data_IF_190907803847
#
_entry.id   IF_190907803847
#
_cell.length_a   1.000
_cell.length_b   1.000
_cell.length_c   1.000
_cell.angle_alpha   90.00
_cell.angle_beta   90.00
_cell.angle_gamma   90.00
#
_symmetry.space_group_name_H-M   'P 1'
#
loop_
_entity.id
_entity.type
_entity.pdbx_description
1 polymer ?
#
# COMPACT_ATOMS: atom_id res chain seq x y z
N UNK A 1 -6.08 -1.99 1.47
CA UNK A 1 -5.72 -1.95 0.19
C UNK A 1 -5.30 -0.63 -0.22
N UNK A 2 -4.04 -0.81 -0.59
CA UNK A 2 -2.94 0.80 -0.90
C UNK A 2 -3.33 1.33 -1.85
N UNK A 3 -3.26 2.41 -1.94
CA UNK A 3 -3.81 3.29 -2.97
C UNK A 3 -3.33 4.83 -2.95
N UNK A 4 -3.39 5.37 -4.21
CA UNK A 4 -2.40 6.80 -4.24
C UNK A 4 -2.36 7.71 -3.09
N UNK A 5 -3.44 7.68 -1.75
CA UNK A 5 -3.10 8.30 -0.84
C UNK A 5 -1.85 7.75 -0.11
N UNK A 6 -1.54 6.30 -0.40
CA UNK A 6 -0.49 5.83 0.85
C UNK A 6 0.54 6.31 0.39
N UNK A 7 0.75 6.43 -1.07
CA UNK A 7 1.90 7.05 -1.61
C UNK A 7 2.35 8.31 -0.82
N UNK A 8 1.64 9.17 -0.60
CA UNK A 8 1.72 10.70 -0.47
C UNK A 8 1.89 10.37 1.24
N UNK A 9 1.22 8.95 1.84
CA UNK A 9 1.67 8.77 3.63
C UNK A 9 2.94 8.58 3.61
N UNK A 10 3.44 7.75 2.61
CA UNK A 10 5.29 7.48 2.58
C UNK A 10 5.95 8.54 2.37
N UNK A 11 5.86 9.92 1.62
CA UNK A 11 6.95 10.56 1.80
C UNK A 11 6.44 11.48 3.05
N UNK A 12 5.61 12.04 3.31
CA UNK A 12 5.07 12.47 4.39
C UNK A 12 6.14 11.22 5.56
N UNK A 13 6.03 10.84 5.88
CA UNK A 13 6.40 10.05 6.88
C UNK A 13 7.96 9.79 6.76
N UNK A 14 8.57 9.45 5.78
CA UNK A 14 9.97 9.88 5.50
C UNK A 14 10.35 10.76 5.69
N UNK A 15 9.56 12.62 5.58
CA UNK A 15 9.77 13.37 5.89
C UNK A 15 9.78 14.15 7.78
N UNK A 16 9.49 13.17 8.39
CA UNK A 16 9.29 13.49 9.32
C UNK A 16 10.07 12.83 10.55
N UNK A 17 11.20 12.20 9.88
CA UNK A 17 12.68 11.46 10.41
C UNK A 17 13.07 13.01 10.66
N UNK A 18 14.27 13.19 12.31
CA UNK A 18 14.31 14.34 12.85
C UNK A 18 15.38 14.10 12.42
N UNK A 19 16.22 15.63 11.90
CA UNK A 19 17.42 15.74 11.22
C UNK A 19 18.57 16.30 12.17
N UNK A 20 19.91 16.84 11.71
CA UNK A 20 20.97 17.44 12.64
C UNK A 20 22.17 16.46 13.11
N UNK A 21 21.88 14.96 12.99
CA UNK A 21 22.78 14.16 13.43
C UNK A 21 23.25 13.22 11.88
N UNK A 22 24.51 12.65 11.82
CA UNK A 22 24.66 12.06 10.30
C UNK A 22 24.27 11.30 10.54
N UNK A 23 23.98 10.28 11.48
CA UNK A 23 22.92 9.27 11.50
C UNK A 23 21.39 9.13 11.25
N UNK A 24 20.84 9.92 11.47
CA UNK A 24 19.38 10.81 11.43
C UNK A 24 19.53 11.07 9.89
N UNK A 25 20.42 11.55 9.06
CA UNK A 25 20.47 12.04 8.82
C UNK A 25 20.59 11.94 7.11
N UNK A 26 21.52 10.22 7.19
CA UNK A 26 21.60 9.12 6.45
C UNK A 26 19.97 8.23 6.53
N UNK A 27 19.21 8.43 7.49
CA UNK A 27 18.50 7.40 7.40
C UNK A 27 17.33 7.96 6.83
N UNK A 28 16.78 9.10 7.07
CA UNK A 28 15.86 10.17 6.45
C UNK A 28 16.15 10.10 4.87
N UNK A 29 17.39 10.50 4.52
CA UNK A 29 17.75 10.48 3.11
C UNK A 29 17.26 8.58 2.74
N UNK A 30 17.83 8.08 2.86
CA UNK A 30 17.22 6.09 2.84
C UNK A 30 15.02 6.30 2.58
N UNK A 31 14.78 6.96 3.55
CA UNK A 31 13.41 6.71 3.78
C UNK A 31 12.75 7.56 2.50
N UNK A 32 13.58 8.81 2.17
CA UNK A 32 13.10 10.05 0.95
C UNK A 32 13.24 9.34 -0.21
N UNK A 33 14.64 8.52 -0.50
CA UNK A 33 14.83 7.72 -1.82
C UNK A 33 13.77 6.53 -1.76
N UNK A 34 13.65 5.72 -0.99
CA UNK A 34 12.78 4.58 -0.80
C UNK A 34 10.99 4.99 -1.47
N UNK A 35 10.53 5.89 -0.68
CA UNK A 35 9.09 6.75 -1.09
C UNK A 35 9.33 7.28 -2.64
N UNK A 36 10.16 7.73 -3.27
CA UNK A 36 10.17 8.43 -4.02
C UNK A 36 10.64 7.09 -5.22
N UNK A 37 11.31 6.30 -4.70
CA UNK A 37 11.57 4.51 -5.91
C UNK A 37 10.37 3.48 -5.73
N UNK A 38 9.86 4.29 -4.95
CA UNK A 38 8.15 3.06 -4.51
C UNK A 38 6.98 4.44 -5.49
N UNK A 39 6.94 5.49 -5.67
CA UNK A 39 6.35 6.04 -6.58
C UNK A 39 6.37 6.50 -7.33
N UNK A 40 7.72 6.23 -8.25
CA UNK A 40 8.26 5.92 -9.62
C UNK A 40 7.89 4.65 -9.99
N UNK A 41 7.97 3.77 -9.27
CA UNK A 41 7.37 2.31 -9.81
C UNK A 41 6.28 2.29 -9.60
N UNK A 42 5.11 2.75 -9.05
CA UNK A 42 3.83 2.89 -8.71
C UNK A 42 3.61 3.18 -10.00
N UNK A 43 3.93 4.58 -10.56
CA UNK A 43 4.06 5.53 -11.76
C UNK A 43 3.95 4.99 -12.71
N UNK A 44 4.84 3.50 -13.44
CA UNK A 44 5.35 3.12 -14.23
C UNK A 44 4.13 1.70 -14.37
N UNK A 45 4.09 1.06 -13.60
CA UNK A 45 3.23 -0.09 -12.85
C UNK A 45 1.97 -0.24 -11.72
N UNK A 46 1.01 0.61 -12.26
CA UNK A 46 -0.12 1.18 -11.06
C UNK A 46 -0.76 -0.49 -10.56
N UNK A 47 -0.67 -1.13 -11.70
CA UNK A 47 -1.38 -2.87 -10.89
C UNK A 47 0.13 -3.42 -9.92
N UNK A 48 1.27 -2.30 -9.57
CA UNK A 48 1.85 -2.86 -8.02
C UNK A 48 0.54 -2.22 -6.71
N UNK A 49 -0.36 -1.97 -7.49
CA UNK A 49 -1.13 -1.64 -5.97
C UNK A 49 -2.39 -2.78 -5.36
N UNK A 50 -2.18 -3.53 -6.82
CA UNK A 50 -3.30 -4.84 -6.34
C UNK A 50 -2.98 -5.87 -5.31
N UNK A 51 -3.80 -6.53 -4.92
CA UNK A 51 -3.88 -7.27 -3.61
C UNK A 51 -2.77 -8.07 -3.43
N UNK A 52 -2.43 -8.74 -4.19
CA UNK A 52 -1.74 -10.21 -4.94
C UNK A 52 0.47 -9.72 -5.40
N UNK A 53 -0.14 -8.12 -5.12
CA UNK A 53 1.69 -7.41 -5.35
C UNK A 53 1.73 -5.92 -4.52
N UNK A 54 0.62 -6.01 -3.99
CA UNK A 54 1.11 -4.75 -2.89
C UNK A 54 2.00 -5.21 -1.46
N UNK A 55 2.27 -6.52 -1.44
CA UNK A 55 3.34 -6.65 -0.12
C UNK A 55 4.57 -5.78 0.19
N UNK A 56 5.39 -5.82 -0.98
CA UNK A 56 6.37 -5.10 -0.45
C UNK A 56 6.33 -3.71 -0.38
N UNK A 57 4.86 -3.04 -1.23
CA UNK A 57 4.82 -1.51 -0.85
C UNK A 57 4.38 -1.25 0.57
N UNK A 58 3.25 -2.67 1.17
CA UNK A 58 2.86 -2.39 2.43
C UNK A 58 4.03 -2.77 3.45
N UNK A 59 5.01 -3.19 3.53
CA UNK A 59 5.98 -3.63 4.37
C UNK A 59 6.95 -2.07 4.44
N UNK A 60 7.06 -1.83 3.01
CA UNK A 60 8.35 -0.62 3.06
C UNK A 60 7.15 1.02 4.15
N UNK A 61 5.97 0.73 3.98
CA UNK A 61 5.00 1.98 4.58
C UNK A 61 4.67 1.83 5.94
N UNK A 62 4.91 0.09 6.46
CA UNK A 62 5.44 0.31 7.54
C UNK A 62 7.08 0.19 8.46
N UNK A 63 8.01 0.10 7.65
CA UNK A 63 9.17 0.49 8.17
C UNK A 63 9.22 1.64 8.10
N UNK A 64 8.81 2.43 7.21
CA UNK A 64 8.63 3.90 7.28
C UNK A 64 7.59 4.74 8.60
N UNK A 65 6.66 3.89 9.26
CA UNK A 65 5.98 3.99 9.89
C UNK A 65 6.52 3.98 11.69
N UNK A 66 7.81 2.76 11.10
CA UNK A 66 8.84 2.97 12.53
C UNK A 66 9.46 3.37 12.41
N UNK A 67 10.48 3.85 11.53
CA UNK A 67 11.55 5.10 11.45
C UNK A 67 11.33 6.17 12.36
N UNK A 68 10.14 6.80 12.36
CA UNK A 68 10.51 7.95 13.50
C UNK A 68 10.15 7.68 14.81
N UNK A 69 9.71 6.73 15.51
CA UNK A 69 9.39 6.66 17.09
C UNK A 69 11.19 6.17 17.19
N UNK A 70 11.82 5.31 16.03
CA UNK A 70 12.94 4.58 16.32
C UNK A 70 14.37 5.91 15.85
N UNK A 71 14.43 7.03 15.01
CA UNK A 71 14.85 7.61 15.05
C UNK A 71 15.29 8.90 16.61
N UNK A 72 13.76 8.83 17.06
CA UNK A 72 14.27 9.76 18.06
C UNK A 72 14.95 8.87 19.02
N UNK A 73 14.58 7.91 19.60
CA UNK A 73 15.31 6.89 20.31
C UNK A 73 16.66 7.24 20.10
N UNK A 74 16.81 6.73 18.88
CA UNK A 74 18.62 6.90 18.15
C UNK A 74 19.04 8.02 18.58
N UNK A 75 18.34 9.19 18.57
CA UNK A 75 18.62 10.74 18.67
C UNK A 75 18.88 11.11 20.44
N UNK A 76 18.34 10.41 21.14
CA UNK A 76 18.42 10.27 22.77
C UNK A 76 19.61 9.64 23.05
N UNK A 77 20.10 8.30 22.15
CA UNK A 77 21.20 7.14 22.80
C UNK A 77 22.78 8.85 22.24
N UNK A 78 22.47 8.89 21.15
CA UNK A 78 23.35 9.65 20.40
C UNK A 78 23.77 10.80 21.30
N UNK A 79 22.58 11.49 22.08
CA UNK A 79 22.85 12.62 23.17
C UNK A 79 23.72 12.08 24.32
N UNK A 80 22.82 11.19 24.82
CA UNK A 80 23.68 10.20 25.94
C UNK A 80 24.81 10.04 25.68
N UNK A 81 25.71 9.68 24.75
CA UNK A 81 26.84 9.61 23.73
C UNK A 81 27.68 11.05 23.92
N UNK A 82 26.89 12.20 23.61
CA UNK A 82 27.68 13.58 23.83
C UNK A 82 27.65 14.09 24.89
N UNK A 83 27.00 13.09 25.95
CA UNK A 83 27.29 13.97 27.36
C UNK A 83 27.74 13.13 28.04
N UNK A 84 27.99 12.12 27.87
CA UNK A 84 28.79 11.00 28.86
C UNK A 84 30.55 11.57 28.27
N UNK A 85 31.28 11.89 26.86
CA UNK A 85 32.05 12.56 26.22
C UNK A 85 32.25 13.90 27.22
N UNK A 86 31.21 14.88 27.25
CA UNK A 86 31.19 15.88 28.33
C UNK A 86 31.94 15.83 29.49
N UNK A 87 31.82 14.64 30.28
CA UNK A 87 31.75 14.27 31.64
C UNK A 87 30.09 15.29 32.59
N UNK A 88 29.23 14.94 31.85
CA UNK A 88 28.08 15.85 31.87
C UNK A 88 27.46 15.44 33.68
N UNK A 89 26.73 16.42 34.35
CA UNK A 89 26.37 15.66 35.60
C UNK A 89 25.15 15.09 35.50
N UNK A 90 25.24 14.38 36.45
CA UNK A 90 23.71 13.83 36.80
C UNK A 90 22.64 14.21 36.96
N UNK A 91 22.09 15.46 36.81
CA UNK A 91 20.66 16.34 35.95
C UNK A 91 20.27 16.24 34.72
N UNK A 92 22.00 16.86 34.31
CA UNK A 92 21.43 16.45 32.63
C UNK A 92 21.16 14.88 31.84
N UNK A 93 21.68 13.94 32.48
CA UNK A 93 21.35 13.15 32.37
C UNK A 93 19.83 12.02 32.38
N UNK A 94 19.62 13.10 33.71
CA UNK A 94 18.10 12.69 34.40
C UNK A 94 16.95 12.99 33.02
N UNK A 95 17.68 14.07 32.46
CA UNK A 95 16.42 14.52 31.78
C UNK A 95 16.35 14.30 30.53
N UNK A 96 17.43 13.30 30.09
CA UNK A 96 17.06 12.82 28.82
C UNK A 96 16.48 11.11 29.01
N UNK A 97 15.86 11.07 30.12
CA UNK A 97 15.47 9.38 30.35
C UNK A 97 16.06 8.18 30.27
N UNK A 98 14.90 7.58 30.11
CA UNK A 98 15.08 6.16 29.46
C UNK A 98 15.50 5.92 27.67
N UNK A 99 16.79 5.24 27.53
CA UNK A 99 17.20 5.15 26.63
C UNK A 99 17.33 4.05 26.18
N UNK A 100 17.12 3.43 24.67
CA UNK A 100 17.46 2.45 23.83
C UNK A 100 18.70 2.21 23.00
N UNK A 101 19.98 1.54 23.81
CA UNK A 101 21.34 1.59 23.51
C UNK A 101 21.08 0.85 21.78
N UNK A 102 20.49 0.24 21.63
CA UNK A 102 20.26 -0.41 19.92
C UNK A 102 19.86 0.35 19.04
N UNK A 103 19.19 1.32 19.05
CA UNK A 103 18.13 2.16 18.33
C UNK A 103 19.43 2.80 17.37
N UNK A 104 20.35 3.35 17.01
CA UNK A 104 21.25 3.85 16.30
C UNK A 104 21.06 2.46 15.40
N UNK A 105 21.59 1.16 16.25
CA UNK A 105 21.96 0.05 14.64
C UNK A 105 21.04 -0.33 14.05
N UNK A 106 19.58 -0.29 15.22
CA UNK A 106 18.50 -1.09 14.34
C UNK A 106 17.67 0.55 13.28
N UNK A 107 18.08 1.69 13.53
CA UNK A 107 17.28 2.80 12.60
C UNK A 107 18.50 2.46 11.09
N UNK A 108 19.70 1.95 11.95
CA UNK A 108 20.66 2.02 10.16
C UNK A 108 20.09 1.08 9.44
N UNK A 109 20.12 -0.38 10.13
CA UNK A 109 19.47 -1.47 9.36
C UNK A 109 17.99 -1.42 8.63
N UNK A 110 17.03 -0.93 9.54
CA UNK A 110 15.62 -0.67 9.00
C UNK A 110 15.63 0.59 7.85
N UNK A 111 16.15 1.45 7.94
CA UNK A 111 16.26 2.25 7.18
C UNK A 111 17.31 1.82 5.66
N UNK A 112 17.96 0.73 5.34
CA UNK A 112 18.50 -0.36 4.26
C UNK A 112 17.99 -1.06 4.23
N UNK A 113 16.56 -1.64 4.53
CA UNK A 113 16.44 -2.55 4.68
C UNK A 113 14.76 -1.92 3.74
N UNK A 114 14.04 -0.81 4.19
CA UNK A 114 13.03 -0.26 3.72
C UNK A 114 13.96 0.37 1.72
N UNK A 115 15.25 0.76 1.43
CA UNK A 115 15.54 0.78 0.45
C UNK A 115 15.79 -0.33 -0.76
N UNK A 116 16.01 -1.57 -0.02
CA UNK A 116 15.77 -3.11 -0.54
C UNK A 116 15.01 -3.31 -1.10
N UNK A 117 13.54 -3.05 -0.37
CA UNK A 117 12.21 -3.13 -0.71
C UNK A 117 11.72 -2.17 -1.96
N UNK A 118 12.03 -0.88 -1.47
CA UNK A 118 11.99 -0.28 -2.62
C UNK A 118 12.28 -0.75 -4.10
N UNK A 119 13.57 -0.68 -3.96
CA UNK A 119 14.67 -1.44 -4.91
C UNK A 119 13.53 -2.83 -5.52
N UNK A 120 13.20 -3.55 -4.52
CA UNK A 120 12.53 -4.90 -5.11
C UNK A 120 10.97 -4.29 -5.73
N UNK A 121 10.41 -3.80 -5.42
CA UNK A 121 9.01 -3.17 -5.80
C UNK A 121 9.24 -2.24 -7.34
N UNK A 122 10.45 -1.54 -7.50
CA UNK A 122 10.77 -1.26 -8.84
C UNK A 122 11.26 -2.07 -9.80
N UNK A 123 11.97 -3.26 -8.89
CA UNK A 123 12.60 -3.91 -10.08
C UNK A 123 11.30 -5.48 -10.60
N UNK A 124 10.43 -5.41 -9.56
CA UNK A 124 8.85 -5.91 -9.69
C UNK A 124 8.13 -5.19 -10.79
N UNK A 125 8.16 -3.83 -11.18
CA UNK A 125 7.12 -3.24 -11.96
C UNK A 125 7.53 -3.10 -13.61
N UNK A 126 6.23 -3.35 -14.19
CA UNK A 126 5.93 -4.21 -15.55
C UNK A 126 5.73 -2.55 -16.40
N UNK A 127 6.97 -1.97 -17.07
CA UNK A 127 6.47 -1.16 -17.98
C UNK A 127 5.60 -1.30 -18.58
N UNK A 128 5.36 -2.64 -19.43
CA UNK A 128 4.30 -3.14 -20.64
C UNK A 128 3.17 -3.72 -19.70
N UNK A 129 2.02 -3.38 -18.90
CA UNK A 129 1.67 -3.63 -17.36
C UNK A 129 -0.17 -3.54 -18.60
N UNK A 130 -0.49 -2.16 -19.54
CA UNK A 130 -1.04 -2.44 -19.83
C UNK A 130 -1.16 -2.59 -21.34
N UNK A 131 -0.12 -3.37 -21.80
CA UNK A 131 -0.58 -4.77 -23.13
C UNK A 131 -1.92 -5.25 -23.03
N UNK A 132 -2.61 -5.03 -24.49
CA UNK A 132 -3.89 -6.26 -24.59
C UNK A 132 -4.14 -7.52 -23.59
N UNK A 133 -2.49 -7.76 -24.25
CA UNK A 133 -2.55 -9.61 -23.38
C UNK A 133 -2.61 -9.63 -21.75
N UNK A 134 -1.75 -8.48 -21.28
CA UNK A 134 -2.32 -8.28 -19.80
C UNK A 134 -2.96 -7.82 -19.21
N UNK A 135 -3.64 -7.04 -20.10
CA UNK A 135 -5.22 -6.36 -19.72
C UNK A 135 -6.17 -7.45 -19.68
N UNK A 136 -6.29 -8.62 -20.77
CA UNK A 136 -6.98 -9.85 -20.68
C UNK A 136 -6.42 -10.89 -19.54
N UNK A 137 -5.29 -10.79 -18.74
CA UNK A 137 -5.14 -11.95 -18.16
C UNK A 137 -5.62 -11.19 -16.40
N UNK A 138 -5.23 -10.19 -16.25
CA UNK A 138 -5.85 -9.26 -15.05
C UNK A 138 -6.89 -8.85 -15.14
N UNK A 139 -7.90 -8.72 -16.23
CA UNK A 139 -9.27 -8.87 -16.13
C UNK A 139 -9.62 -10.73 -16.22
N UNK A 140 -9.15 -11.64 -16.42
CA UNK A 140 -9.65 -13.16 -16.58
C UNK A 140 -9.60 -13.06 -14.91
N UNK A 141 -8.64 -12.72 -14.09
CA UNK A 141 -8.28 -12.70 -12.58
C UNK A 141 -9.55 -11.55 -11.52
N UNK A 142 -9.54 -10.53 -11.93
CA UNK A 142 -10.38 -9.66 -11.71
C UNK A 142 -12.20 -9.95 -11.36
N UNK A 143 -12.35 -10.31 -12.82
CA UNK A 143 -13.57 -10.42 -13.59
C UNK A 143 -14.23 -11.82 -12.27
N UNK A 144 -15.71 -11.62 -12.20
CA UNK A 144 -16.36 -12.69 -11.33
C UNK A 144 -16.96 -13.92 -12.53
N UNK A 145 -16.17 -15.45 -11.94
CA UNK A 145 -16.85 -16.30 -12.76
C UNK A 145 -18.15 -16.54 -13.55
N UNK A 146 -18.10 -17.33 -14.78
CA UNK A 146 -18.99 -16.67 -15.54
C UNK A 146 -20.55 -17.70 -14.81
N UNK A 147 -20.13 -19.09 -13.47
CA UNK A 147 -20.78 -19.31 -12.52
C UNK A 147 -21.91 -18.21 -11.51
N UNK A 148 -20.70 -17.51 -11.19
CA UNK A 148 -21.32 -16.54 -10.14
C UNK A 148 -22.15 -14.98 -10.64
N UNK A 149 -21.57 -14.69 -11.99
CA UNK A 149 -22.86 -14.13 -13.04
C UNK A 149 -23.85 -14.50 -13.61
N UNK A 150 -24.08 -15.58 -13.70
CA UNK A 150 -25.14 -16.37 -13.98
C UNK A 150 -26.12 -16.58 -12.50
N UNK A 151 -25.73 -16.86 -11.35
CA UNK A 151 -25.90 -16.97 -9.96
C UNK A 151 -27.01 -15.42 -10.06
N UNK A 152 -26.17 -14.43 -10.23
CA UNK A 152 -26.36 -13.18 -10.21
C UNK A 152 -27.97 -12.59 -11.11
N UNK A 153 -27.60 -13.51 -11.96
CA UNK A 153 -28.62 -13.23 -13.31
C UNK A 153 -30.05 -14.31 -12.53
N UNK A 154 -29.77 -15.06 -12.35
CA UNK A 154 -31.26 -15.95 -11.90
C UNK A 154 -31.47 -15.56 -10.55
N UNK A 155 -30.74 -14.70 -9.55
CA UNK A 155 -31.03 -13.96 -8.58
C UNK A 155 -31.72 -12.77 -8.69
N UNK A 156 -31.46 -11.90 -10.01
CA UNK A 156 -32.14 -10.80 -10.35
C UNK A 156 -33.56 -10.98 -10.84
N UNK A 157 -33.19 -11.87 -11.78
CA UNK A 157 -34.92 -12.29 -12.61
C UNK A 157 -35.65 -13.06 -11.44
N UNK A 158 -35.36 -13.98 -10.69
CA UNK A 158 -36.37 -14.32 -9.48
C UNK A 158 -36.96 -13.62 -8.80
N UNK A 159 -36.08 -12.44 -8.24
CA UNK A 159 -36.39 -11.08 -7.45
C UNK A 159 -37.62 -10.26 -8.24
N UNK A 160 -37.76 -9.70 -9.59
CA UNK A 160 -38.13 -8.91 -10.31
C UNK A 160 -39.67 -10.01 -10.90
N UNK A 161 -39.41 -10.98 -11.04
CA UNK A 161 -40.20 -12.12 -11.56
C UNK A 161 -41.72 -11.41 -11.23
N UNK A 162 -42.22 -11.02 -9.51
CA UNK A 162 -43.62 -11.31 -9.65
C UNK A 162 -44.02 -9.71 -9.99
N UNK A 163 -43.12 -8.54 -10.24
CA UNK A 163 -43.50 -7.38 -11.06
C UNK A 163 -43.26 -6.79 -12.21
N UNK A 164 -42.55 -8.02 -12.85
CA UNK A 164 -42.40 -8.35 -14.04
C UNK A 164 -43.62 -8.62 -14.84
N UNK A 165 -44.64 -9.79 -14.25
CA UNK A 165 -45.79 -10.57 -14.53
C UNK A 165 -46.95 -10.01 -14.15
N UNK A 166 -46.70 -8.78 -13.89
CA UNK A 166 -48.07 -7.79 -13.61
C UNK A 166 -48.45 -7.69 -15.25
N UNK A 167 -49.69 -7.51 -15.22
CA UNK A 167 -50.80 -6.77 -16.43
C UNK A 167 -50.34 -5.76 -17.07
N UNK A 168 -50.10 -4.29 -16.29
CA UNK A 168 -48.86 -3.29 -16.66
C UNK A 168 -47.75 -3.46 -15.46
N UNK A 169 -46.43 -4.17 -16.42
CA UNK A 169 -44.98 -4.31 -15.09
C UNK A 169 -44.30 -2.20 -15.14
N UNK A 170 -43.83 -2.32 -13.93
CA UNK A 170 -43.40 -1.35 -13.83
C UNK A 170 -42.10 -1.11 -14.99
N UNK A 171 -41.58 0.24 -15.27
CA UNK A 171 -40.71 0.20 -16.42
C UNK A 171 -39.46 -0.50 -15.63
N UNK A 172 -39.30 -0.04 -14.05
CA UNK A 172 -37.70 -0.83 -13.64
C UNK A 172 -37.76 -2.22 -13.33
N UNK A 173 -39.13 -2.66 -13.21
CA UNK A 173 -39.32 -4.21 -13.40
C UNK A 173 -38.57 -5.12 -14.86
N UNK A 174 -39.32 -4.17 -15.99
CA UNK A 174 -38.46 -4.49 -17.57
C UNK A 174 -36.99 -4.18 -17.75
N UNK A 175 -36.64 -3.00 -17.10
CA UNK A 175 -35.26 -2.70 -17.38
C UNK A 175 -33.95 -3.93 -16.48
N UNK A 176 -34.71 -3.98 -15.41
CA UNK A 176 -34.31 -5.04 -14.46
C UNK A 176 -33.78 -6.89 -14.92
N UNK A 177 -35.28 -6.95 -15.62
CA UNK A 177 -35.66 -8.23 -16.16
C UNK A 177 -34.46 -8.51 -17.24
N UNK A 178 -34.59 -7.23 -18.15
CA UNK A 178 -33.59 -7.21 -19.36
C UNK A 178 -31.93 -7.21 -19.01
N UNK A 179 -31.62 -6.65 -17.81
CA UNK A 179 -30.75 -6.61 -17.31
C UNK A 179 -30.39 -8.30 -16.93
N UNK A 180 -31.33 -8.94 -16.31
CA UNK A 180 -30.55 -10.08 -15.77
C UNK A 180 -30.44 -11.05 -17.06
N UNK A 181 -31.16 -10.86 -18.26
CA UNK A 181 -30.94 -11.43 -19.71
C UNK A 181 -29.37 -11.22 -20.29
N UNK A 182 -29.34 -9.95 -20.23
CA UNK A 182 -27.59 -9.50 -20.59
C UNK A 182 -26.64 -10.44 -19.57
N UNK A 183 -26.75 -10.74 -18.23
CA UNK A 183 -25.90 -10.91 -17.54
C UNK A 183 -26.00 -12.49 -17.63
N UNK A 184 -26.88 -13.31 -17.87
CA UNK A 184 -27.13 -14.07 -18.51
C UNK A 184 -26.43 -14.58 -19.99
N UNK A 185 -26.64 -13.98 -20.42
CA UNK A 185 -25.82 -14.15 -22.21
C UNK A 185 -24.69 -13.56 -21.81
N UNK A 186 -24.12 -13.00 -20.91
CA UNK A 186 -22.11 -12.65 -21.02
C UNK A 186 -21.63 -13.64 -20.30
N UNK A 187 -22.25 -14.72 -18.93
CA UNK A 187 -21.91 -15.85 -18.22
C UNK A 187 -21.28 -16.75 -19.83
N UNK A 188 -22.38 -17.03 -20.48
CA UNK A 188 -22.54 -18.03 -21.09
C UNK A 188 -21.78 -17.84 -22.71
N UNK A 189 -21.60 -16.58 -23.06
CA UNK A 189 -20.56 -16.14 -23.81
C UNK A 189 -18.95 -16.23 -23.47
N UNK A 190 -18.56 -15.93 -22.27
CA UNK A 190 -17.42 -16.51 -21.76
C UNK A 190 -17.14 -17.85 -21.62
N UNK A 191 -16.00 -18.30 -22.09
CA UNK A 191 -15.67 -19.72 -21.97
C UNK A 191 -14.33 -20.32 -20.78
#
# INVERSE_FOLDING_TARGET
MFNATDLKHMEKLAGKIPGGEPALDRARARAQQAAERVAAAVAVDPTLLDYDRSRDLDVCAEILRQLQPLARQAALTLEHGRLTEAGASREEFARIGKINPLAPDELDALSERVVELAERAAAAALPDWNTPQRIRERSARLLPSPDFIASLADQLAEAVRPAAELPHPAAAAVQLAALADKLRAAADSRP
#
